data_IF_291141441190
#
_entry.id   IF_291141441190
#
_cell.length_a   1.000
_cell.length_b   1.000
_cell.length_c   1.000
_cell.angle_alpha   90.00
_cell.angle_beta   90.00
_cell.angle_gamma   90.00
#
_symmetry.space_group_name_H-M   'P 1'
#
loop_
_entity.id
_entity.type
_entity.pdbx_description
1 polymer ?
#
# COMPACT_ATOMS: atom_id res chain seq x y z
N UNK A 1 11.59 96.12 12.30
CA UNK A 1 12.30 95.19 12.86
C UNK A 1 11.54 94.47 12.14
N UNK A 2 11.97 94.11 10.94
CA UNK A 2 11.22 93.07 9.78
C UNK A 2 12.25 91.64 10.05
N UNK A 3 11.20 90.68 10.32
CA UNK A 3 12.23 89.32 10.47
C UNK A 3 11.34 88.25 8.85
N UNK A 4 12.49 88.75 7.94
CA UNK A 4 12.74 87.60 6.82
C UNK A 4 11.98 86.27 6.97
N UNK A 5 10.87 86.08 6.78
CA UNK A 5 11.22 84.39 6.25
C UNK A 5 11.76 83.71 5.32
N UNK A 6 12.76 83.16 5.65
CA UNK A 6 13.46 81.96 4.31
C UNK A 6 12.14 80.73 3.99
N UNK A 7 11.78 80.59 3.21
CA UNK A 7 10.58 80.10 2.22
C UNK A 7 11.34 79.20 1.55
N UNK A 8 12.02 77.70 2.43
CA UNK A 8 12.68 76.78 1.89
C UNK A 8 11.58 75.72 0.85
N UNK A 9 11.87 75.80 0.22
CA UNK A 9 11.02 75.19 -1.28
C UNK A 9 11.76 73.66 -1.41
N UNK A 10 10.38 72.87 -1.46
CA UNK A 10 11.64 71.25 -0.77
C UNK A 10 12.10 71.40 -2.22
N UNK A 11 13.17 70.01 -2.55
CA UNK A 11 13.58 69.70 -4.29
C UNK A 11 12.60 69.02 -4.52
N UNK A 12 12.70 69.42 -6.09
CA UNK A 12 11.71 69.02 -7.19
C UNK A 12 11.76 67.35 -7.05
N UNK A 13 11.05 66.71 -6.92
CA UNK A 13 10.99 65.61 -7.27
C UNK A 13 10.95 64.71 -8.65
N UNK A 14 11.76 65.77 -9.47
CA UNK A 14 11.36 65.69 -11.02
C UNK A 14 12.95 64.86 -11.55
N UNK A 15 13.33 63.57 -10.88
CA UNK A 15 14.23 63.06 -11.94
C UNK A 15 14.68 61.59 -11.78
N UNK A 16 13.48 60.61 -11.02
CA UNK A 16 13.37 58.92 -10.42
C UNK A 16 12.46 58.47 -11.37
N UNK A 17 12.32 58.70 -13.12
CA UNK A 17 11.05 58.13 -13.13
C UNK A 17 11.63 56.79 -14.36
N UNK A 18 12.82 56.04 -14.11
CA UNK A 18 12.86 54.80 -14.88
C UNK A 18 13.56 53.36 -13.94
N UNK A 19 14.14 54.01 -12.28
CA UNK A 19 15.19 53.17 -11.96
C UNK A 19 13.70 51.97 -11.11
N UNK A 20 12.47 52.97 -10.85
CA UNK A 20 11.69 51.96 -10.08
C UNK A 20 10.92 50.74 -11.02
N UNK A 21 10.87 50.86 -12.46
CA UNK A 21 10.08 49.93 -13.19
C UNK A 21 11.32 48.64 -13.72
N UNK A 22 12.79 49.26 -13.82
CA UNK A 22 13.90 48.00 -13.56
C UNK A 22 13.82 47.39 -12.49
N UNK A 23 14.14 47.86 -11.41
CA UNK A 23 13.47 46.85 -9.85
C UNK A 23 12.55 46.07 -9.78
N UNK A 24 11.34 46.97 -10.11
CA UNK A 24 9.93 45.95 -10.06
C UNK A 24 10.75 45.04 -10.82
N UNK A 25 10.74 45.13 -12.10
CA UNK A 25 10.58 43.93 -13.27
C UNK A 25 11.63 42.97 -12.83
N UNK A 26 13.18 43.03 -12.17
CA UNK A 26 14.03 42.14 -11.41
C UNK A 26 13.34 41.69 -10.68
N UNK A 27 12.86 42.35 -9.56
CA UNK A 27 11.83 41.87 -8.63
C UNK A 27 11.05 40.64 -9.06
N UNK A 28 9.97 40.86 -10.09
CA UNK A 28 8.78 40.01 -10.64
C UNK A 28 9.85 38.81 -11.12
N UNK A 29 11.19 38.50 -11.82
CA UNK A 29 11.69 38.02 -12.43
C UNK A 29 12.04 36.66 -11.42
N UNK A 30 12.58 37.40 -10.03
CA UNK A 30 13.21 36.73 -8.74
C UNK A 30 12.01 36.12 -8.10
N UNK A 31 11.14 36.04 -7.88
CA UNK A 31 9.72 35.71 -7.95
C UNK A 31 9.00 34.84 -8.65
N UNK A 32 8.94 35.12 -9.94
CA UNK A 32 8.88 33.63 -11.05
C UNK A 32 9.52 33.25 -10.94
N UNK A 33 10.93 32.60 -10.54
CA UNK A 33 12.03 32.22 -10.46
C UNK A 33 11.87 30.97 -9.26
N UNK A 34 12.03 31.70 -8.18
CA UNK A 34 11.27 31.17 -6.92
C UNK A 34 10.02 30.44 -7.12
N UNK A 35 9.04 30.95 -7.46
CA UNK A 35 7.67 30.01 -7.98
C UNK A 35 8.07 28.77 -8.52
N UNK A 36 9.02 29.30 -9.93
CA UNK A 36 9.20 27.85 -10.57
C UNK A 36 9.98 26.28 -9.75
N UNK A 37 11.09 26.96 -9.14
CA UNK A 37 11.49 25.54 -8.15
C UNK A 37 10.66 25.41 -6.77
N UNK A 38 9.88 26.65 -6.51
CA UNK A 38 8.65 25.96 -5.23
C UNK A 38 7.84 24.75 -6.01
N UNK A 39 7.12 25.02 -6.98
CA UNK A 39 6.22 24.08 -7.67
C UNK A 39 6.89 22.61 -8.28
N UNK A 40 8.52 22.52 -8.15
CA UNK A 40 8.96 21.49 -8.27
C UNK A 40 9.40 20.33 -7.25
N UNK A 41 9.43 21.52 -6.24
CA UNK A 41 9.61 20.48 -4.92
C UNK A 41 8.08 20.03 -4.92
N UNK A 42 7.01 20.64 -5.25
CA UNK A 42 5.56 20.33 -4.51
C UNK A 42 5.45 19.13 -5.66
N UNK A 43 5.53 19.46 -7.11
CA UNK A 43 5.58 17.84 -7.84
C UNK A 43 5.98 16.45 -7.00
N UNK A 44 7.39 16.56 -6.74
CA UNK A 44 8.20 15.74 -6.20
C UNK A 44 7.07 14.98 -4.98
N UNK A 45 7.15 16.71 -3.85
CA UNK A 45 6.26 15.56 -2.78
C UNK A 45 4.98 14.97 -3.06
N UNK A 46 4.21 15.75 -4.49
CA UNK A 46 2.63 14.91 -5.24
C UNK A 46 3.65 13.20 -5.46
N UNK A 47 4.31 13.43 -6.26
CA UNK A 47 4.67 11.91 -6.71
C UNK A 47 5.25 10.97 -5.54
N UNK A 48 5.30 11.63 -4.28
CA UNK A 48 6.16 10.61 -3.23
C UNK A 48 5.08 10.70 -2.13
N UNK A 49 3.82 11.41 -2.02
CA UNK A 49 2.63 10.82 -1.57
C UNK A 49 1.74 9.77 -2.11
N UNK A 50 1.15 9.96 -3.54
CA UNK A 50 0.87 9.09 -5.02
C UNK A 50 1.73 7.66 -4.55
N UNK A 51 2.39 7.56 -4.49
CA UNK A 51 3.72 6.26 -4.09
C UNK A 51 3.25 5.50 -3.17
N UNK A 52 3.32 6.72 -1.85
CA UNK A 52 3.15 5.74 -0.58
C UNK A 52 1.48 5.59 -0.84
N UNK A 53 0.66 6.04 -1.33
CA UNK A 53 -0.87 5.85 -0.90
C UNK A 53 -1.13 4.41 -1.97
N UNK A 54 -0.64 4.33 -2.76
CA UNK A 54 -0.67 2.93 -3.66
C UNK A 54 -0.30 2.13 -2.92
N UNK A 55 0.84 2.12 -2.26
CA UNK A 55 1.36 1.12 -1.24
C UNK A 55 0.54 0.57 0.10
N UNK A 56 0.02 1.41 0.69
CA UNK A 56 -0.81 1.36 1.46
C UNK A 56 -2.33 0.80 1.09
N UNK A 57 -2.83 1.29 -0.12
CA UNK A 57 -4.09 0.86 -0.57
C UNK A 57 -3.87 -0.73 -1.38
N UNK A 58 -2.99 -1.26 -2.07
CA UNK A 58 -1.98 -2.80 -2.23
C UNK A 58 -2.04 -3.38 -0.70
N UNK A 59 -1.66 -3.00 0.25
CA UNK A 59 -1.71 -3.31 1.93
C UNK A 59 -3.02 -3.96 2.00
N UNK A 60 -3.42 -2.95 2.24
CA UNK A 60 -5.19 -3.18 2.72
C UNK A 60 -5.92 -4.29 1.94
N UNK A 61 -6.12 -4.22 0.41
CA UNK A 61 -6.64 -5.09 -0.35
C UNK A 61 -6.47 -6.10 0.06
N UNK A 62 -4.74 -6.42 0.30
CA UNK A 62 -4.23 -7.99 0.25
C UNK A 62 -5.06 -8.59 1.91
N UNK A 63 -5.06 -7.36 3.02
CA UNK A 63 -5.25 -7.64 4.07
C UNK A 63 -6.80 -7.59 4.04
N UNK A 64 -7.89 -7.11 3.29
CA UNK A 64 -8.99 -7.35 3.45
C UNK A 64 -9.28 -9.17 2.15
N UNK A 65 -8.50 -9.25 1.43
CA UNK A 65 -8.20 -10.72 0.86
C UNK A 65 -8.42 -11.65 2.23
N UNK A 66 -7.24 -11.36 3.00
CA UNK A 66 -6.83 -12.62 3.96
C UNK A 66 -7.59 -12.01 4.91
N UNK A 67 -8.65 -11.58 5.81
CA UNK A 67 -9.21 -11.70 6.52
C UNK A 67 -10.68 -12.44 5.83
N UNK A 68 -11.12 -12.26 4.75
CA UNK A 68 -11.91 -12.87 4.15
C UNK A 68 -11.89 -14.58 4.08
N UNK A 69 -10.24 -14.78 3.83
CA UNK A 69 -9.54 -16.18 3.62
C UNK A 69 -10.04 -16.66 5.32
N UNK A 70 -9.02 -15.74 6.53
CA UNK A 70 -9.76 -16.26 7.38
C UNK A 70 -11.08 -16.39 8.16
N UNK A 71 -11.74 -15.84 7.59
CA UNK A 71 -13.50 -15.92 7.94
C UNK A 71 -14.13 -17.09 7.23
N UNK A 72 -13.69 -17.51 5.99
CA UNK A 72 -14.33 -18.64 5.26
C UNK A 72 -13.42 -20.10 6.00
N UNK A 73 -12.39 -19.70 6.80
CA UNK A 73 -11.84 -20.83 7.11
C UNK A 73 -12.15 -21.50 8.24
N UNK A 74 -12.64 -20.48 9.04
CA UNK A 74 -13.66 -20.20 10.19
C UNK A 74 -14.80 -21.28 10.25
N UNK A 75 -15.59 -20.53 9.08
CA UNK A 75 -16.82 -21.16 8.50
C UNK A 75 -16.83 -22.70 8.36
N UNK A 76 -15.93 -23.06 7.71
CA UNK A 76 -15.51 -24.23 6.59
C UNK A 76 -14.98 -25.39 7.89
N UNK A 77 -14.17 -24.98 9.38
CA UNK A 77 -13.82 -25.62 10.32
C UNK A 77 -15.13 -25.65 11.39
N UNK A 78 -16.39 -25.08 11.28
CA UNK A 78 -17.45 -24.53 12.38
C UNK A 78 -18.24 -25.46 11.68
N UNK A 79 -17.77 -25.73 10.56
CA UNK A 79 -19.52 -26.29 9.59
C UNK A 79 -20.30 -25.26 9.68
N UNK A 80 -19.95 -24.29 9.93
CA UNK A 80 -21.22 -23.09 9.63
C UNK A 80 -21.23 -22.55 7.55
N UNK A 81 -22.48 -21.95 7.37
CA UNK A 81 -23.09 -21.48 6.21
C UNK A 81 -21.78 -20.21 5.67
N UNK A 82 -21.68 -20.52 4.87
CA UNK A 82 -20.81 -19.13 4.05
C UNK A 82 -20.79 -17.55 4.68
N UNK A 83 -20.33 -16.98 5.49
CA UNK A 83 -20.96 -16.26 6.23
C UNK A 83 -20.38 -14.22 5.73
N UNK A 84 -19.53 -15.31 5.32
CA UNK A 84 -18.02 -14.25 4.35
C UNK A 84 -18.24 -13.91 2.62
N UNK A 85 -17.57 -12.91 2.13
CA UNK A 85 -17.45 -12.72 0.67
C UNK A 85 -16.49 -14.10 0.54
N UNK A 86 -17.18 -15.34 -0.53
CA UNK A 86 -16.39 -16.55 -1.31
C UNK A 86 -14.97 -16.30 -1.63
N UNK A 87 -13.65 -16.32 -1.07
CA UNK A 87 -12.67 -16.26 -1.86
C UNK A 87 -11.65 -17.84 -2.06
N UNK A 88 -12.52 -18.88 -1.35
CA UNK A 88 -11.89 -19.61 -1.40
C UNK A 88 -12.90 -20.88 -2.81
N UNK A 89 -13.47 -20.73 -3.20
CA UNK A 89 -13.45 -21.15 -4.37
C UNK A 89 -12.70 -21.06 -6.09
N UNK A 90 -12.43 -21.93 -5.24
CA UNK A 90 -11.01 -22.08 -6.71
C UNK A 90 -9.64 -22.47 -6.19
N UNK A 91 -9.32 -22.37 -4.83
CA UNK A 91 -8.15 -22.39 -4.40
C UNK A 91 -8.22 -23.97 -3.48
N UNK A 92 -7.17 -24.64 -3.69
CA UNK A 92 -7.11 -25.66 -2.73
C UNK A 92 -6.29 -25.73 -1.92
N UNK A 93 -6.85 -25.97 -0.35
CA UNK A 93 -6.22 -25.81 0.60
C UNK A 93 -4.98 -27.05 0.88
N UNK A 94 -3.85 -26.85 0.79
CA UNK A 94 -2.89 -27.58 0.97
C UNK A 94 -2.51 -28.21 2.23
N UNK A 95 -3.00 -29.60 2.40
CA UNK A 95 -2.31 -30.53 4.07
C UNK A 95 -1.20 -31.09 3.98
N UNK A 96 -0.32 -30.75 3.46
CA UNK A 96 1.17 -31.30 3.38
C UNK A 96 2.19 -29.91 3.92
N UNK A 97 2.73 -30.72 4.66
CA UNK A 97 4.13 -30.14 5.39
C UNK A 97 5.40 -29.85 4.76
N UNK A 98 4.99 -30.91 3.60
CA UNK A 98 6.82 -31.04 2.85
C UNK A 98 6.11 -30.45 1.51
N UNK A 99 6.26 -29.35 1.10
CA UNK A 99 5.42 -28.90 -0.15
C UNK A 99 6.17 -28.23 -0.70
N UNK A 100 7.73 -27.73 -0.30
CA UNK A 100 8.44 -26.76 -0.73
C UNK A 100 8.25 -25.36 -0.31
N UNK A 101 7.04 -24.94 -0.16
CA UNK A 101 6.30 -23.81 0.10
C UNK A 101 7.40 -22.50 1.11
N UNK A 102 7.64 -21.63 -0.34
CA UNK A 102 8.07 -20.12 0.72
C UNK A 102 7.60 -19.26 0.23
N UNK A 103 7.35 -18.77 0.89
CA UNK A 103 6.43 -17.38 0.20
C UNK A 103 7.21 -16.33 -0.74
N UNK A 104 8.34 -15.87 -0.16
CA UNK A 104 9.30 -15.14 -1.15
C UNK A 104 9.64 -15.53 -2.45
N UNK A 105 9.36 -17.15 -2.61
CA UNK A 105 9.60 -17.79 -3.71
C UNK A 105 8.03 -17.51 -4.80
N UNK A 106 6.96 -18.12 -3.60
CA UNK A 106 5.59 -17.91 -4.19
C UNK A 106 5.37 -16.37 -5.08
N UNK A 107 5.81 -15.52 -4.17
CA UNK A 107 5.70 -13.54 -4.52
C UNK A 107 6.34 -13.85 -5.70
N UNK A 108 7.63 -14.11 -5.67
CA UNK A 108 8.35 -13.63 -6.47
C UNK A 108 8.18 -14.15 -8.22
N UNK A 109 7.64 -15.26 -8.57
CA UNK A 109 6.74 -15.75 -9.75
C UNK A 109 5.64 -14.95 -9.63
N UNK A 110 5.22 -13.99 -8.79
CA UNK A 110 3.71 -13.22 -9.53
C UNK A 110 4.00 -12.24 -10.39
N UNK A 111 3.05 -11.39 -11.23
CA UNK A 111 3.00 -10.07 -12.14
C UNK A 111 1.67 -9.50 -10.93
N UNK A 112 2.13 -8.25 -11.21
CA UNK A 112 0.58 -7.41 -11.37
C UNK A 112 -0.85 -8.08 -11.89
N UNK A 113 -0.43 -9.02 -13.20
CA UNK A 113 -1.37 -9.40 -13.66
C UNK A 113 -2.26 -10.78 -12.94
N UNK A 114 -1.26 -11.06 -12.11
CA UNK A 114 -1.93 -12.49 -11.13
C UNK A 114 -2.40 -12.19 -10.37
N UNK A 115 -2.61 -10.85 -9.82
CA UNK A 115 -3.91 -10.56 -8.57
C UNK A 115 -5.06 -10.38 -9.14
N UNK A 116 -6.14 -11.14 -8.22
CA UNK A 116 -5.34 -11.31 -6.54
C UNK A 116 -4.88 -12.64 -6.69
N UNK A 117 -4.01 -13.05 -5.91
CA UNK A 117 -3.67 -14.75 -5.60
C UNK A 117 -3.52 -14.69 -4.08
N UNK A 118 -4.41 -16.12 -4.21
CA UNK A 118 -4.26 -17.00 -2.79
C UNK A 118 -3.23 -18.15 -2.76
N UNK A 119 -2.50 -18.14 -2.23
CA UNK A 119 -2.40 -20.12 -1.19
C UNK A 119 -2.40 -20.02 0.29
N UNK A 120 -3.71 -21.27 0.34
CA UNK A 120 -3.84 -21.80 1.87
C UNK A 120 -3.13 -22.80 2.11
N UNK A 121 -2.42 -23.31 3.52
CA UNK A 121 -1.76 -24.45 3.67
C UNK A 121 -2.41 -24.90 5.63
N UNK A 122 -2.80 -25.98 5.78
CA UNK A 122 -3.07 -25.98 6.71
C UNK A 122 -1.91 -26.65 7.72
N UNK A 123 -1.18 -26.10 8.61
CA UNK A 123 -0.05 -26.42 9.36
C UNK A 123 -0.25 -27.03 10.76
N UNK A 124 -1.04 -27.59 11.19
CA UNK A 124 -1.48 -28.16 12.48
C UNK A 124 -0.54 -29.34 12.86
N UNK A 125 -0.27 -30.27 11.75
CA UNK A 125 0.46 -31.01 11.99
C UNK A 125 1.64 -31.24 11.56
N UNK A 126 2.39 -30.16 10.88
CA UNK A 126 3.72 -29.55 10.48
C UNK A 126 4.72 -28.88 11.47
N UNK A 127 4.22 -28.60 12.56
CA UNK A 127 5.14 -28.11 13.65
C UNK A 127 5.51 -29.27 14.62
N UNK A 128 6.97 -29.82 14.23
CA UNK A 128 7.68 -30.88 14.37
C UNK A 128 7.84 -30.88 15.89
N UNK A 129 7.04 -31.72 16.85
CA UNK A 129 6.82 -31.99 18.30
C UNK A 129 5.71 -32.33 18.56
N UNK A 130 4.61 -32.38 18.03
CA UNK A 130 3.17 -32.76 18.39
C UNK A 130 2.67 -33.95 17.14
N UNK A 131 3.75 -34.14 16.20
CA UNK A 131 3.58 -35.81 15.03
C UNK A 131 3.34 -36.55 16.27
N UNK A 132 2.36 -37.59 16.06
CA UNK A 132 2.46 -38.81 16.78
C UNK A 132 3.21 -39.84 15.18
N UNK A 133 4.57 -40.07 16.14
CA UNK A 133 4.95 -41.17 15.54
C UNK A 133 4.70 -42.57 15.05
N UNK A 134 3.44 -42.97 14.49
CA UNK A 134 2.72 -43.83 14.36
C UNK A 134 2.14 -43.64 12.78
N UNK A 135 3.12 -44.63 12.19
CA UNK A 135 2.40 -45.15 11.07
C UNK A 135 1.48 -45.86 10.92
N UNK A 136 1.13 -45.08 9.60
CA UNK A 136 -0.39 -45.76 8.66
C UNK A 136 -1.52 -46.00 9.59
N UNK A 137 -2.50 -45.70 8.34
CA UNK A 137 -3.65 -45.53 8.61
C UNK A 137 -4.86 -45.54 9.68
N UNK A 138 -4.73 -44.15 9.98
CA UNK A 138 -5.84 -44.07 10.93
C UNK A 138 -6.94 -42.98 10.58
N UNK A 139 -7.93 -42.98 10.78
CA UNK A 139 -9.22 -42.01 9.88
C UNK A 139 -8.72 -40.40 10.33
N UNK A 140 -8.89 -39.63 8.91
CA UNK A 140 -8.22 -38.76 8.89
C UNK A 140 -9.38 -37.65 9.59
N UNK A 141 -9.50 -37.39 10.89
CA UNK A 141 -10.53 -36.61 11.38
C UNK A 141 -10.45 -36.33 13.24
N UNK A 142 -9.08 -36.54 13.89
CA UNK A 142 -9.15 -36.66 14.85
C UNK A 142 -8.00 -36.16 16.00
N UNK A 143 -7.94 -34.59 15.51
CA UNK A 143 -7.66 -33.77 16.93
C UNK A 143 -5.77 -33.86 16.76
N UNK A 144 -5.60 -32.44 16.27
CA UNK A 144 -4.96 -31.43 16.91
C UNK A 144 -5.96 -30.60 17.44
N UNK A 145 -5.30 -30.57 18.80
CA UNK A 145 -6.37 -29.57 19.40
C UNK A 145 -6.03 -27.89 18.96
N UNK A 146 -5.16 -27.77 18.45
CA UNK A 146 -5.26 -26.63 17.62
C UNK A 146 -5.14 -26.41 15.84
N UNK A 147 -5.89 -25.82 15.43
CA UNK A 147 -5.92 -26.18 14.40
C UNK A 147 -4.84 -24.64 13.72
N UNK A 148 -4.42 -24.65 12.69
CA UNK A 148 -3.35 -23.61 11.65
C UNK A 148 -3.26 -23.56 10.60
N UNK A 149 -3.78 -22.75 9.67
CA UNK A 149 -3.25 -21.97 8.68
C UNK A 149 -2.36 -21.16 8.09
N UNK A 150 -1.83 -21.69 7.66
CA UNK A 150 -0.51 -20.18 7.06
C UNK A 150 -1.45 -20.25 5.50
N UNK A 151 -1.69 -18.60 5.47
CA UNK A 151 -2.32 -18.08 4.78
C UNK A 151 -1.08 -16.62 3.91
N UNK A 152 -0.93 -17.49 2.60
CA UNK A 152 -0.01 -16.10 1.82
C UNK A 152 -0.87 -15.81 0.81
N UNK A 153 -1.27 -14.54 0.70
CA UNK A 153 -2.09 -13.56 -0.07
C UNK A 153 -1.43 -12.35 -0.89
N UNK A 154 -1.86 -12.45 -1.98
CA UNK A 154 -1.03 -11.34 -3.58
C UNK A 154 -2.12 -10.29 -3.65
N UNK A 155 -1.48 -9.61 -3.65
CA UNK A 155 -2.90 -8.07 -4.67
C UNK A 155 -2.46 -6.74 -4.88
N UNK A 156 -3.23 -5.95 -5.49
CA UNK A 156 -2.56 -5.12 -6.13
C UNK A 156 -3.20 -3.64 -5.54
N UNK A 157 -2.60 -2.68 -6.01
CA UNK A 157 -3.53 -1.67 -5.25
C UNK A 157 -5.22 -0.97 -6.20
N UNK A 158 -4.63 -1.47 -7.38
CA UNK A 158 -6.10 -1.63 -8.32
C UNK A 158 -6.52 -3.06 -8.61
N UNK A 159 -7.83 -3.24 -8.56
CA UNK A 159 -8.33 -3.97 -9.59
C UNK A 159 -8.25 -4.36 -10.99
N UNK A 160 -7.61 -5.62 -10.47
CA UNK A 160 -7.36 -6.24 -12.65
C UNK A 160 -8.57 -6.76 -13.32
N UNK A 161 -9.13 -6.22 -13.40
CA UNK A 161 -11.10 -5.69 -14.26
C UNK A 161 -10.66 -5.78 -15.42
N UNK A 162 -11.48 -5.57 -16.43
CA UNK A 162 -11.24 -5.46 -17.65
C UNK A 162 -12.11 -3.52 -17.62
N UNK A 163 -11.27 -2.93 -18.29
CA UNK A 163 -12.04 -1.44 -18.24
C UNK A 163 -11.37 -0.23 -16.80
N UNK A 164 -10.65 -1.16 -15.95
CA UNK A 164 -10.23 -0.33 -14.88
C UNK A 164 -8.58 0.10 -15.34
N UNK A 165 -8.24 0.74 -14.89
CA UNK A 165 -6.68 1.51 -14.65
C UNK A 165 -5.97 -0.07 -14.54
N UNK A 166 -4.74 -0.45 -14.87
CA UNK A 166 -3.35 -1.10 -14.96
C UNK A 166 -3.15 -0.76 -13.34
N UNK A 167 -2.63 -1.79 -12.58
CA UNK A 167 -2.25 -1.71 -11.52
C UNK A 167 -0.95 -1.45 -11.55
N UNK A 168 -0.35 -0.55 -10.83
CA UNK A 168 1.08 0.21 -10.53
C UNK A 168 1.81 -0.37 -8.94
N UNK A 169 1.48 -1.14 -8.20
CA UNK A 169 1.84 -1.53 -7.05
C UNK A 169 1.38 -2.90 -6.64
N UNK A 170 2.02 -3.82 -6.07
CA UNK A 170 1.40 -4.83 -5.26
C UNK A 170 1.95 -4.60 -4.24
N UNK A 171 1.42 -5.93 -2.94
CA UNK A 171 1.82 -6.13 -1.42
C UNK A 171 1.90 -7.48 -1.94
N UNK A 172 2.27 -8.00 -0.81
CA UNK A 172 2.00 -9.60 -0.44
C UNK A 172 1.72 -9.98 1.11
N UNK A 173 0.98 -10.36 1.58
CA UNK A 173 1.05 -10.90 3.24
C UNK A 173 1.09 -12.62 3.45
N UNK A 174 1.85 -12.83 4.48
CA UNK A 174 1.92 -13.85 4.86
C UNK A 174 1.38 -14.10 6.29
N UNK A 175 0.73 -14.56 6.76
CA UNK A 175 0.09 -14.56 8.07
C UNK A 175 -0.25 -16.04 8.74
N UNK A 176 0.27 -16.34 9.81
CA UNK A 176 -0.35 -17.60 10.26
C UNK A 176 -1.40 -17.16 11.30
N UNK A 177 -2.94 -18.47 10.85
CA UNK A 177 -4.12 -17.88 11.10
C UNK A 177 -4.27 -19.21 12.38
N UNK A 178 -4.99 -19.23 13.33
CA UNK A 178 -4.85 -20.14 14.73
C UNK A 178 -6.63 -19.81 15.24
N UNK A 179 -7.14 -21.21 14.79
CA UNK A 179 -8.39 -21.21 15.24
C UNK A 179 -8.33 -21.66 16.93
#
# INVERSE_FOLDING_TARGET
MSRSTLSRRPPSLRQQRGAVLYIALIMLILLALIGLVAMQVAGMQERMAANYNAVNQAFQRVEGLVRNVECNLEDLENRLPNSCTDVLSGVSISYRCDDGHDTGVWVSGRTLASAPALNVRKIDECVVGESPIAMGVGPMGETSPIVMYQISGYDTDLPNQVGAPAPTTAAALDTVFKL
#
